data_IF_591332423125
#
_entry.id   IF_591332423125
#
_cell.length_a   1.000
_cell.length_b   1.000
_cell.length_c   1.000
_cell.angle_alpha   90.00
_cell.angle_beta   90.00
_cell.angle_gamma   90.00
#
_symmetry.space_group_name_H-M   'P 1'
#
loop_
_entity.id
_entity.type
_entity.pdbx_description
1 polymer ?
2 non-polymer ?
3 non-polymer ?
4 non-polymer ?
5 water ?
#
# COMPACT_ATOMS: atom_id res chain seq x y z
N UNK A 29 11.31 4.47 -28.34
CA UNK A 29 12.23 5.18 -27.44
C UNK A 29 11.76 5.05 -25.99
N UNK A 30 12.69 5.22 -25.05
CA UNK A 30 12.41 5.06 -23.63
C UNK A 30 11.66 6.26 -23.02
N UNK A 31 10.53 6.02 -22.33
CA UNK A 31 9.84 7.18 -21.77
C UNK A 31 10.61 7.76 -20.59
N UNK A 32 10.34 9.02 -20.26
CA UNK A 32 10.99 9.68 -19.13
C UNK A 32 10.80 8.86 -17.86
N UNK A 33 11.86 8.78 -17.06
CA UNK A 33 11.74 8.18 -15.74
C UNK A 33 12.61 8.93 -14.76
N UNK A 34 12.21 8.94 -13.48
CA UNK A 34 13.02 9.60 -12.45
C UNK A 34 14.38 8.97 -12.30
N UNK A 35 15.41 9.81 -12.14
CA UNK A 35 16.77 9.31 -12.04
C UNK A 35 17.37 9.47 -10.64
N UNK A 36 16.67 10.25 -9.81
CA UNK A 36 17.02 10.40 -8.41
C UNK A 36 15.72 10.66 -7.63
N UNK A 37 15.78 10.54 -6.31
CA UNK A 37 14.56 10.55 -5.51
C UNK A 37 13.79 11.88 -5.64
N UNK A 38 14.49 13.00 -5.81
CA UNK A 38 13.76 14.28 -5.93
C UNK A 38 13.02 14.40 -7.27
N UNK A 39 13.37 13.58 -8.27
CA UNK A 39 12.64 13.61 -9.54
C UNK A 39 11.21 13.12 -9.39
N UNK A 40 10.88 12.50 -8.26
CA UNK A 40 9.50 12.12 -8.01
C UNK A 40 8.61 13.35 -7.87
N UNK A 41 9.22 14.51 -7.59
CA UNK A 41 8.47 15.78 -7.61
C UNK A 41 7.73 15.96 -8.93
N UNK A 42 8.30 15.44 -10.02
CA UNK A 42 7.72 15.71 -11.33
C UNK A 42 6.63 14.73 -11.72
N UNK A 43 6.61 13.54 -11.10
CA UNK A 43 5.57 12.60 -11.50
C UNK A 43 4.55 12.34 -10.41
N UNK A 44 4.93 12.64 -9.18
CA UNK A 44 4.05 12.41 -8.03
C UNK A 44 2.79 13.28 -8.19
N UNK A 45 2.95 14.51 -8.70
CA UNK A 45 1.78 15.35 -8.94
C UNK A 45 1.05 15.14 -10.28
N UNK A 46 1.47 14.15 -11.07
CA UNK A 46 0.78 13.88 -12.35
C UNK A 46 -0.45 13.03 -12.04
N UNK A 47 -1.31 13.58 -11.19
CA UNK A 47 -2.47 12.85 -10.71
C UNK A 47 -3.55 12.68 -11.77
N UNK A 48 -3.87 11.41 -12.06
CA UNK A 48 -4.94 11.05 -12.98
C UNK A 48 -6.32 11.37 -12.43
N UNK A 49 -6.51 11.10 -11.14
CA UNK A 49 -7.78 11.36 -10.45
C UNK A 49 -7.40 11.92 -9.08
N UNK A 50 -7.81 13.15 -8.84
CA UNK A 50 -7.50 13.87 -7.62
C UNK A 50 -8.18 13.18 -6.45
N UNK A 51 -7.60 13.30 -5.25
CA UNK A 51 -8.15 12.68 -4.05
C UNK A 51 -9.54 13.18 -3.68
N UNK A 52 -9.77 14.46 -3.93
CA UNK A 52 -11.07 15.08 -3.67
C UNK A 52 -12.21 14.72 -4.66
N UNK A 53 -11.87 14.14 -5.80
CA UNK A 53 -12.88 13.81 -6.82
C UNK A 53 -13.52 12.45 -6.56
N UNK A 54 -14.49 12.43 -5.65
CA UNK A 54 -15.14 11.18 -5.23
C UNK A 54 -16.13 10.58 -6.24
N UNK A 55 -16.04 9.26 -6.44
CA UNK A 55 -16.93 8.52 -7.34
C UNK A 55 -18.34 8.49 -6.77
N UNK A 56 -19.33 8.41 -7.65
CA UNK A 56 -20.73 8.49 -7.27
C UNK A 56 -21.08 7.60 -6.08
N UNK A 57 -20.41 6.44 -6.01
CA UNK A 57 -20.70 5.45 -4.97
C UNK A 57 -19.94 5.64 -3.65
N UNK A 58 -19.18 6.73 -3.52
CA UNK A 58 -18.35 6.98 -2.32
C UNK A 58 -19.25 7.31 -1.13
N UNK A 59 -18.95 6.72 0.04
CA UNK A 59 -19.73 6.96 1.26
C UNK A 59 -19.80 8.43 1.63
N UNK A 60 -18.79 9.22 1.28
CA UNK A 60 -18.79 10.63 1.61
C UNK A 60 -19.25 11.50 0.44
N UNK A 61 -19.74 10.87 -0.63
CA UNK A 61 -20.02 11.59 -1.89
C UNK A 61 -20.96 12.78 -1.68
N UNK A 62 -21.94 12.60 -0.79
CA UNK A 62 -22.92 13.64 -0.49
C UNK A 62 -22.55 14.41 0.77
N UNK A 63 -21.31 14.29 1.22
CA UNK A 63 -20.91 14.97 2.45
C UNK A 63 -19.94 16.14 2.16
N UNK A 64 -20.42 17.37 2.14
CA UNK A 64 -19.52 18.46 1.76
C UNK A 64 -18.44 18.81 2.78
N UNK A 65 -18.69 18.54 4.07
CA UNK A 65 -17.65 18.70 5.11
C UNK A 65 -16.49 17.69 4.98
N UNK A 66 -16.83 16.46 4.63
CA UNK A 66 -15.81 15.45 4.36
C UNK A 66 -15.12 15.79 3.04
N UNK A 67 -15.89 16.30 2.08
CA UNK A 67 -15.34 16.74 0.81
C UNK A 67 -14.26 17.81 1.01
N UNK A 68 -14.50 18.73 1.95
CA UNK A 68 -13.53 19.78 2.23
C UNK A 68 -12.28 19.30 2.93
N UNK A 69 -12.49 18.35 3.83
CA UNK A 69 -11.39 17.69 4.52
C UNK A 69 -10.51 16.96 3.54
N UNK A 70 -11.12 16.30 2.55
CA UNK A 70 -10.36 15.61 1.52
C UNK A 70 -9.59 16.58 0.64
N UNK A 71 -10.17 17.75 0.35
CA UNK A 71 -9.45 18.75 -0.44
C UNK A 71 -8.23 19.27 0.33
N UNK A 72 -8.40 19.45 1.64
CA UNK A 72 -7.30 19.83 2.53
C UNK A 72 -6.14 18.79 2.47
N UNK A 73 -6.46 17.50 2.54
CA UNK A 73 -5.41 16.48 2.46
C UNK A 73 -4.76 16.48 1.08
N UNK A 74 -5.57 16.60 0.03
CA UNK A 74 -5.03 16.58 -1.33
C UNK A 74 -4.06 17.74 -1.56
N UNK A 75 -4.41 18.90 -0.99
CA UNK A 75 -3.60 20.11 -1.13
C UNK A 75 -2.25 19.95 -0.42
N UNK A 76 -2.25 19.32 0.76
CA UNK A 76 -1.00 19.04 1.47
C UNK A 76 -0.06 18.20 0.61
N UNK A 77 -0.60 17.18 -0.04
CA UNK A 77 0.22 16.30 -0.86
C UNK A 77 0.70 17.02 -2.12
N UNK A 78 -0.16 17.85 -2.73
CA UNK A 78 0.22 18.53 -3.97
C UNK A 78 1.34 19.53 -3.70
N UNK A 79 1.33 20.13 -2.52
CA UNK A 79 2.32 21.16 -2.20
C UNK A 79 3.63 20.57 -1.67
N UNK A 80 3.60 19.28 -1.34
CA UNK A 80 4.78 18.61 -0.79
C UNK A 80 5.89 18.49 -1.84
N UNK A 81 7.12 18.79 -1.44
CA UNK A 81 8.29 18.59 -2.30
C UNK A 81 9.29 17.70 -1.60
N UNK A 82 10.00 16.85 -2.34
CA UNK A 82 11.00 15.98 -1.70
C UNK A 82 11.97 16.81 -0.86
N UNK A 83 12.27 16.33 0.35
CA UNK A 83 13.09 17.07 1.29
C UNK A 83 12.27 17.70 2.42
N UNK A 84 11.01 18.00 2.14
CA UNK A 84 10.11 18.57 3.16
C UNK A 84 9.86 17.54 4.24
N UNK A 85 9.71 17.97 5.50
CA UNK A 85 9.05 17.07 6.43
C UNK A 85 7.59 16.93 5.99
N UNK A 86 7.03 15.74 6.15
CA UNK A 86 5.64 15.53 5.77
C UNK A 86 4.77 16.28 6.75
N UNK A 87 3.88 17.15 6.25
CA UNK A 87 3.07 17.96 7.18
C UNK A 87 2.33 17.13 8.23
N UNK A 88 2.44 17.53 9.49
CA UNK A 88 1.70 16.81 10.52
C UNK A 88 0.28 17.32 10.56
N UNK A 89 -0.64 16.40 10.81
CA UNK A 89 -2.05 16.73 10.72
C UNK A 89 -2.68 16.51 12.08
N UNK A 90 -3.59 17.39 12.46
CA UNK A 90 -4.37 17.15 13.65
C UNK A 90 -5.66 16.43 13.24
N UNK A 91 -5.75 15.13 13.55
CA UNK A 91 -6.93 14.35 13.18
C UNK A 91 -8.10 14.66 14.14
N UNK A 92 -9.32 14.66 13.63
CA UNK A 92 -10.49 14.94 14.48
C UNK A 92 -10.83 13.74 15.33
N UNK A 93 -11.66 13.95 16.36
CA UNK A 93 -12.09 12.84 17.21
C UNK A 93 -12.81 11.78 16.38
N UNK A 94 -13.64 12.21 15.46
CA UNK A 94 -14.34 11.28 14.60
C UNK A 94 -13.36 10.42 13.75
N UNK A 95 -12.31 11.04 13.21
CA UNK A 95 -11.31 10.30 12.42
C UNK A 95 -10.58 9.31 13.29
N UNK A 96 -10.22 9.75 14.48
CA UNK A 96 -9.53 8.88 15.41
C UNK A 96 -10.40 7.71 15.85
N UNK A 97 -11.70 7.94 16.03
CA UNK A 97 -12.59 6.84 16.38
C UNK A 97 -12.68 5.79 15.27
N UNK A 98 -12.73 6.25 14.03
CA UNK A 98 -12.80 5.39 12.88
C UNK A 98 -11.55 4.50 12.84
N UNK A 99 -10.39 5.13 12.97
CA UNK A 99 -9.12 4.41 13.07
C UNK A 99 -9.15 3.38 14.18
N UNK A 100 -9.59 3.78 15.37
CA UNK A 100 -9.59 2.90 16.53
C UNK A 100 -10.47 1.68 16.34
N UNK A 101 -11.62 1.89 15.74
CA UNK A 101 -12.57 0.80 15.46
C UNK A 101 -11.95 -0.25 14.54
N UNK A 102 -11.35 0.21 13.45
CA UNK A 102 -10.62 -0.62 12.47
C UNK A 102 -9.43 -1.35 13.12
N UNK A 103 -8.63 -0.56 13.83
CA UNK A 103 -7.44 -1.01 14.54
C UNK A 103 -7.76 -2.15 15.51
N UNK A 104 -8.74 -1.91 16.38
CA UNK A 104 -9.19 -2.84 17.41
C UNK A 104 -9.54 -4.23 16.89
N UNK A 105 -10.32 -4.26 15.82
CA UNK A 105 -10.75 -5.52 15.24
C UNK A 105 -9.66 -6.24 14.46
N UNK A 106 -8.90 -5.52 13.65
CA UNK A 106 -7.83 -6.13 12.86
C UNK A 106 -6.81 -6.77 13.81
N UNK A 107 -6.44 -6.06 14.88
CA UNK A 107 -5.48 -6.61 15.83
C UNK A 107 -5.86 -7.94 16.48
N UNK A 108 -7.16 -8.22 16.56
CA UNK A 108 -7.62 -9.52 17.02
C UNK A 108 -7.26 -10.62 16.05
N UNK A 109 -7.23 -10.28 14.77
CA UNK A 109 -7.01 -11.26 13.70
C UNK A 109 -5.55 -11.47 13.32
N UNK A 110 -4.72 -10.44 13.45
CA UNK A 110 -3.32 -10.55 13.00
C UNK A 110 -2.55 -11.78 13.55
N UNK A 111 -2.63 -12.07 14.87
CA UNK A 111 -1.84 -13.23 15.33
C UNK A 111 -2.16 -14.54 14.61
N UNK A 112 -3.42 -14.75 14.22
CA UNK A 112 -3.73 -16.04 13.60
C UNK A 112 -3.71 -15.99 12.06
N UNK A 113 -3.56 -14.78 11.51
CA UNK A 113 -3.63 -14.57 10.06
C UNK A 113 -2.33 -14.03 9.40
N UNK A 114 -1.63 -13.09 10.04
CA UNK A 114 -0.52 -12.39 9.38
C UNK A 114 0.79 -13.17 9.36
N UNK A 115 1.63 -12.92 8.35
CA UNK A 115 2.96 -13.55 8.28
C UNK A 115 3.84 -13.11 9.45
N UNK A 116 4.90 -13.89 9.73
CA UNK A 116 5.75 -13.62 10.88
C UNK A 116 6.41 -12.26 10.83
N UNK A 117 6.84 -11.83 9.65
CA UNK A 117 7.49 -10.52 9.48
C UNK A 117 6.56 -9.37 9.84
N UNK A 118 5.29 -9.49 9.48
CA UNK A 118 4.31 -8.50 9.90
C UNK A 118 4.19 -8.43 11.43
N UNK A 119 4.05 -9.60 12.04
CA UNK A 119 3.88 -9.69 13.47
C UNK A 119 5.11 -9.21 14.22
N UNK A 120 6.28 -9.39 13.63
CA UNK A 120 7.52 -8.93 14.25
C UNK A 120 7.60 -7.41 14.25
N UNK A 121 7.19 -6.78 13.16
CA UNK A 121 7.37 -5.35 13.03
C UNK A 121 6.28 -4.47 13.65
N UNK A 122 5.05 -4.98 13.72
CA UNK A 122 3.95 -4.14 14.24
C UNK A 122 4.18 -3.61 15.68
N UNK A 123 4.70 -4.44 16.60
CA UNK A 123 4.96 -3.90 17.96
C UNK A 123 6.07 -2.86 18.01
N UNK A 124 7.03 -2.93 17.09
CA UNK A 124 8.01 -1.87 16.95
C UNK A 124 7.34 -0.53 16.61
N UNK A 125 6.33 -0.58 15.73
CA UNK A 125 5.59 0.62 15.33
C UNK A 125 4.75 1.19 16.44
N UNK A 126 4.17 0.29 17.25
CA UNK A 126 3.43 0.74 18.42
C UNK A 126 4.38 1.49 19.35
N UNK A 127 5.59 0.96 19.50
CA UNK A 127 6.56 1.54 20.43
C UNK A 127 7.11 2.88 19.94
N UNK A 128 7.51 2.95 18.67
CA UNK A 128 8.26 4.11 18.19
C UNK A 128 7.46 5.12 17.36
N UNK A 129 6.26 4.74 16.90
CA UNK A 129 5.48 5.63 16.05
C UNK A 129 4.08 5.91 16.58
N UNK A 130 3.78 5.45 17.78
CA UNK A 130 2.52 5.79 18.42
C UNK A 130 1.28 5.13 17.85
N UNK A 131 1.43 3.91 17.34
CA UNK A 131 0.26 3.13 16.95
C UNK A 131 -0.55 2.74 18.19
N UNK A 132 -1.72 3.32 18.36
CA UNK A 132 -2.64 2.78 19.36
C UNK A 132 -4.04 3.18 18.97
N UNK A 133 -5.02 2.58 19.63
CA UNK A 133 -6.43 2.79 19.28
C UNK A 133 -6.83 4.26 19.30
N UNK A 134 -6.20 5.04 20.16
CA UNK A 134 -6.69 6.40 20.34
C UNK A 134 -5.76 7.42 19.71
N UNK A 135 -4.90 6.95 18.82
CA UNK A 135 -3.94 7.84 18.16
C UNK A 135 -3.63 7.38 16.75
N UNK A 136 -3.78 8.28 15.79
CA UNK A 136 -3.35 7.99 14.42
C UNK A 136 -1.90 8.44 14.24
N UNK A 137 -1.01 7.50 13.88
CA UNK A 137 0.41 7.81 13.68
C UNK A 137 0.60 8.88 12.60
N UNK A 138 1.62 9.72 12.72
CA UNK A 138 1.91 10.73 11.71
C UNK A 138 2.79 10.13 10.62
N UNK A 139 2.55 10.47 9.36
CA UNK A 139 3.34 9.90 8.26
C UNK A 139 4.80 10.27 8.42
N UNK A 140 5.09 11.48 8.91
CA UNK A 140 6.49 11.85 9.08
C UNK A 140 7.22 10.92 10.05
N UNK A 141 6.58 10.57 11.17
CA UNK A 141 7.19 9.67 12.16
C UNK A 141 7.43 8.29 11.56
N UNK A 142 6.42 7.77 10.89
CA UNK A 142 6.52 6.48 10.23
C UNK A 142 7.58 6.50 9.12
N UNK A 143 7.67 7.61 8.40
CA UNK A 143 8.70 7.72 7.38
C UNK A 143 10.10 7.69 7.99
N UNK A 144 10.30 8.42 9.08
CA UNK A 144 11.63 8.41 9.74
C UNK A 144 11.98 7.03 10.29
N UNK A 145 10.97 6.30 10.76
CA UNK A 145 11.18 4.95 11.27
C UNK A 145 11.65 4.01 10.15
N UNK A 146 10.94 4.04 9.02
CA UNK A 146 11.30 3.21 7.89
C UNK A 146 12.68 3.56 7.30
N UNK A 147 13.01 4.85 7.26
CA UNK A 147 14.29 5.29 6.73
C UNK A 147 15.42 4.61 7.51
N UNK A 148 15.23 4.52 8.83
CA UNK A 148 16.21 3.86 9.70
C UNK A 148 16.28 2.35 9.47
N UNK A 149 15.13 1.71 9.31
CA UNK A 149 15.08 0.24 9.22
C UNK A 149 15.48 -0.34 7.86
N UNK A 150 14.96 0.25 6.78
CA UNK A 150 15.22 -0.30 5.46
C UNK A 150 15.51 0.77 4.42
N UNK A 151 15.54 2.01 4.83
CA UNK A 151 15.77 3.05 3.84
C UNK A 151 14.50 3.44 3.09
N UNK A 152 13.36 2.82 3.40
CA UNK A 152 12.08 3.26 2.78
C UNK A 152 11.68 4.58 3.39
N UNK A 153 10.93 5.34 2.60
CA UNK A 153 10.39 6.61 3.04
C UNK A 153 9.00 6.75 2.46
N UNK A 154 8.26 7.69 3.02
CA UNK A 154 6.90 7.95 2.61
C UNK A 154 6.77 9.30 1.89
N UNK A 155 5.89 9.32 0.91
CA UNK A 155 5.56 10.57 0.22
C UNK A 155 4.04 10.69 0.22
N UNK A 156 3.46 11.80 0.77
CA UNK A 156 2.00 11.91 0.72
C UNK A 156 1.54 12.05 -0.71
N UNK A 157 0.44 11.41 -1.10
CA UNK A 157 0.04 11.52 -2.50
C UNK A 157 -1.39 12.05 -2.59
N UNK A 158 -1.63 12.95 -3.54
CA UNK A 158 -2.95 13.56 -3.68
C UNK A 158 -3.99 12.50 -4.01
N UNK A 159 -3.82 11.83 -5.15
CA UNK A 159 -4.73 10.78 -5.56
C UNK A 159 -4.06 9.73 -6.43
N UNK A 160 -4.85 9.08 -7.27
CA UNK A 160 -4.36 8.01 -8.14
C UNK A 160 -3.36 8.48 -9.18
N UNK A 161 -2.24 7.79 -9.26
CA UNK A 161 -1.20 8.03 -10.25
C UNK A 161 -1.22 6.97 -11.34
N UNK A 162 -0.55 7.22 -12.47
CA UNK A 162 -0.36 6.14 -13.44
C UNK A 162 0.42 5.03 -12.75
N UNK A 163 0.25 3.78 -13.21
CA UNK A 163 1.09 2.72 -12.65
C UNK A 163 2.56 3.00 -12.86
N UNK A 164 2.93 3.57 -14.01
CA UNK A 164 4.34 3.92 -14.22
C UNK A 164 4.84 4.85 -13.10
N UNK A 165 4.09 5.91 -12.81
CA UNK A 165 4.53 6.88 -11.80
C UNK A 165 4.49 6.29 -10.39
N UNK A 166 3.45 5.54 -10.05
CA UNK A 166 3.39 4.91 -8.72
C UNK A 166 4.54 3.92 -8.50
N UNK A 167 4.79 3.05 -9.48
CA UNK A 167 5.87 2.09 -9.31
C UNK A 167 7.25 2.74 -9.33
N UNK A 168 7.41 3.85 -10.04
CA UNK A 168 8.72 4.48 -10.11
C UNK A 168 9.19 4.94 -8.73
N UNK A 169 8.25 5.32 -7.87
CA UNK A 169 8.60 5.66 -6.49
C UNK A 169 9.34 4.54 -5.76
N UNK A 170 8.84 3.31 -5.92
CA UNK A 170 9.45 2.15 -5.25
C UNK A 170 10.93 2.00 -5.64
N UNK A 171 11.29 2.43 -6.84
CA UNK A 171 12.68 2.34 -7.28
C UNK A 171 13.62 3.06 -6.33
N UNK A 172 13.10 4.11 -5.67
CA UNK A 172 13.91 4.89 -4.74
C UNK A 172 13.49 4.63 -3.30
N UNK A 173 12.81 3.50 -3.10
CA UNK A 173 12.26 3.12 -1.79
C UNK A 173 11.35 4.21 -1.24
N UNK A 174 10.52 4.76 -2.12
CA UNK A 174 9.49 5.73 -1.72
C UNK A 174 8.13 5.09 -1.90
N UNK A 175 7.33 5.11 -0.84
CA UNK A 175 5.97 4.62 -0.97
C UNK A 175 5.03 5.82 -0.98
N UNK A 176 4.25 5.97 -2.06
CA UNK A 176 3.24 7.05 -2.18
C UNK A 176 2.05 6.64 -1.35
N UNK A 177 1.74 7.50 -0.38
CA UNK A 177 0.87 7.15 0.73
C UNK A 177 -0.30 8.14 0.97
N UNK A 178 -1.54 7.65 0.95
CA UNK A 178 -2.69 8.51 1.29
C UNK A 178 -2.65 8.94 2.76
N UNK A 179 -3.07 10.17 3.06
CA UNK A 179 -2.99 10.75 4.41
C UNK A 179 -4.37 10.93 5.09
N UNK A 180 -5.43 10.88 4.29
CA UNK A 180 -6.79 11.07 4.76
C UNK A 180 -7.35 9.78 5.38
N UNK A 181 -8.48 9.93 6.05
CA UNK A 181 -9.14 8.81 6.70
C UNK A 181 -10.47 8.51 5.97
N UNK A 182 -10.84 7.24 5.88
CA UNK A 182 -12.13 6.86 5.33
C UNK A 182 -13.26 7.57 6.06
N UNK A 183 -14.41 7.67 5.38
CA UNK A 183 -15.58 8.29 5.96
C UNK A 183 -16.10 7.47 7.15
N UNK A 184 -16.53 8.14 8.21
CA UNK A 184 -16.84 7.46 9.46
C UNK A 184 -18.15 6.68 9.44
N UNK A 185 -18.98 6.90 8.42
CA UNK A 185 -20.24 6.20 8.30
C UNK A 185 -20.03 4.69 8.20
N UNK A 186 -18.90 4.26 7.65
CA UNK A 186 -18.61 2.82 7.56
C UNK A 186 -17.12 2.56 7.74
N UNK A 187 -16.70 2.36 8.99
CA UNK A 187 -15.28 2.18 9.32
C UNK A 187 -14.70 0.90 8.71
N UNK A 188 -15.57 -0.06 8.39
CA UNK A 188 -15.11 -1.37 7.93
C UNK A 188 -15.05 -1.51 6.42
N UNK A 189 -15.44 -0.46 5.71
CA UNK A 189 -15.34 -0.45 4.24
C UNK A 189 -14.73 0.84 3.71
N UNK A 190 -13.87 0.70 2.71
CA UNK A 190 -13.39 1.85 1.94
C UNK A 190 -13.19 1.40 0.49
N UNK A 191 -13.65 2.21 -0.47
CA UNK A 191 -13.54 1.89 -1.91
C UNK A 191 -12.14 2.13 -2.48
N UNK A 192 -11.23 2.54 -1.60
CA UNK A 192 -9.97 3.14 -2.02
C UNK A 192 -8.98 2.99 -0.87
N UNK A 193 -7.68 3.14 -1.17
CA UNK A 193 -6.74 3.24 -0.06
C UNK A 193 -7.02 4.48 0.81
N UNK A 194 -6.94 4.33 2.12
CA UNK A 194 -6.89 5.50 2.99
C UNK A 194 -5.73 5.30 3.93
N UNK A 195 -5.60 6.12 4.96
CA UNK A 195 -4.30 6.10 5.59
C UNK A 195 -4.35 4.98 6.64
N UNK A 196 -5.54 4.47 6.97
CA UNK A 196 -5.62 3.25 7.78
C UNK A 196 -5.04 2.06 7.02
N UNK A 197 -5.39 1.95 5.74
CA UNK A 197 -4.80 0.91 4.87
C UNK A 197 -3.28 1.05 4.78
N UNK A 198 -2.79 2.27 4.59
CA UNK A 198 -1.35 2.47 4.50
C UNK A 198 -0.59 2.06 5.77
N UNK A 199 -1.09 2.52 6.92
CA UNK A 199 -0.36 2.39 8.17
C UNK A 199 -0.40 0.98 8.74
N UNK A 200 -1.54 0.32 8.58
CA UNK A 200 -1.79 -1.01 9.11
C UNK A 200 -1.48 -2.08 8.10
N UNK A 201 -1.70 -1.78 6.81
CA UNK A 201 -1.45 -2.77 5.78
C UNK A 201 -0.04 -2.77 5.22
N UNK A 202 0.48 -1.61 4.87
CA UNK A 202 1.74 -1.53 4.14
C UNK A 202 2.97 -1.38 5.03
N UNK A 203 2.89 -0.45 5.98
CA UNK A 203 4.08 -0.01 6.68
C UNK A 203 4.83 -1.15 7.42
N UNK A 204 4.12 -2.07 8.13
CA UNK A 204 4.90 -3.10 8.86
C UNK A 204 5.80 -3.97 7.97
N UNK A 205 5.42 -4.17 6.72
CA UNK A 205 6.24 -4.98 5.85
C UNK A 205 7.35 -4.15 5.16
N UNK A 206 7.10 -2.86 4.92
CA UNK A 206 8.16 -2.02 4.37
C UNK A 206 9.32 -1.94 5.34
N UNK A 207 9.07 -2.30 6.59
CA UNK A 207 10.09 -2.24 7.61
C UNK A 207 10.91 -3.52 7.63
N UNK A 208 10.56 -4.47 6.77
CA UNK A 208 11.28 -5.74 6.67
C UNK A 208 12.24 -5.71 5.49
N UNK A 209 13.56 -5.91 5.73
CA UNK A 209 14.56 -5.82 4.65
C UNK A 209 14.27 -6.71 3.41
N UNK A 210 13.88 -7.97 3.57
CA UNK A 210 13.60 -8.83 2.41
C UNK A 210 12.41 -8.31 1.58
N UNK A 211 11.39 -7.82 2.27
CA UNK A 211 10.21 -7.24 1.61
C UNK A 211 10.55 -5.92 0.92
N UNK A 212 11.34 -5.08 1.59
CA UNK A 212 11.75 -3.79 1.00
C UNK A 212 12.55 -4.01 -0.30
N UNK A 213 13.41 -5.01 -0.29
CA UNK A 213 14.20 -5.33 -1.45
C UNK A 213 13.29 -5.79 -2.59
N UNK A 214 12.35 -6.68 -2.25
CA UNK A 214 11.40 -7.22 -3.22
C UNK A 214 10.61 -6.09 -3.88
N UNK A 215 10.10 -5.19 -3.05
CA UNK A 215 9.37 -4.02 -3.52
C UNK A 215 10.20 -3.07 -4.37
N UNK A 216 11.41 -2.76 -3.92
CA UNK A 216 12.26 -1.84 -4.69
C UNK A 216 12.50 -2.40 -6.09
N UNK A 217 12.71 -3.70 -6.17
CA UNK A 217 13.05 -4.27 -7.49
C UNK A 217 11.89 -4.25 -8.48
N UNK A 218 10.66 -4.23 -7.96
CA UNK A 218 9.50 -3.99 -8.82
C UNK A 218 9.63 -2.59 -9.42
N UNK A 219 9.92 -1.62 -8.57
CA UNK A 219 10.11 -0.25 -9.03
C UNK A 219 11.26 -0.13 -10.04
N UNK A 220 12.39 -0.73 -9.71
CA UNK A 220 13.57 -0.65 -10.59
C UNK A 220 13.28 -1.24 -11.97
N UNK A 221 12.61 -2.39 -11.97
CA UNK A 221 12.22 -3.05 -13.21
C UNK A 221 11.32 -2.16 -14.05
N UNK A 222 10.46 -1.38 -13.40
CA UNK A 222 9.49 -0.56 -14.13
C UNK A 222 10.12 0.64 -14.84
N UNK A 223 11.25 1.11 -14.35
CA UNK A 223 11.79 2.40 -14.82
C UNK A 223 12.12 2.38 -16.32
N UNK A 224 11.45 3.23 -17.09
CA UNK A 224 11.70 3.28 -18.52
C UNK A 224 11.18 2.08 -19.27
N UNK A 225 10.38 1.23 -18.62
CA UNK A 225 9.86 0.03 -19.30
C UNK A 225 8.69 0.35 -20.24
N UNK A 226 8.40 -0.57 -21.15
CA UNK A 226 7.25 -0.41 -22.03
C UNK A 226 5.95 -0.32 -21.24
N UNK A 227 4.90 0.22 -21.85
CA UNK A 227 3.59 0.27 -21.21
C UNK A 227 3.14 -1.12 -20.81
N UNK A 228 3.36 -2.05 -21.74
CA UNK A 228 3.00 -3.45 -21.55
C UNK A 228 3.68 -4.03 -20.31
N UNK A 229 4.98 -3.79 -20.20
CA UNK A 229 5.75 -4.31 -19.09
C UNK A 229 5.32 -3.69 -17.76
N UNK A 230 5.14 -2.38 -17.77
CA UNK A 230 4.65 -1.68 -16.58
C UNK A 230 3.33 -2.30 -16.09
N UNK A 231 2.42 -2.59 -17.00
CA UNK A 231 1.12 -3.15 -16.58
C UNK A 231 1.28 -4.53 -15.93
N UNK A 232 2.11 -5.37 -16.52
CA UNK A 232 2.36 -6.69 -15.96
C UNK A 232 3.04 -6.61 -14.59
N UNK A 233 3.99 -5.69 -14.45
CA UNK A 233 4.62 -5.48 -13.15
C UNK A 233 3.60 -4.98 -12.11
N UNK A 234 2.70 -4.11 -12.53
CA UNK A 234 1.69 -3.58 -11.61
C UNK A 234 0.75 -4.67 -11.15
N UNK A 235 0.43 -5.61 -12.03
CA UNK A 235 -0.43 -6.75 -11.66
C UNK A 235 0.31 -7.72 -10.71
N UNK A 236 1.58 -7.98 -10.99
CA UNK A 236 2.39 -8.76 -10.06
C UNK A 236 2.47 -8.07 -8.68
N UNK A 237 2.69 -6.76 -8.69
CA UNK A 237 2.66 -5.96 -7.45
C UNK A 237 1.34 -6.15 -6.67
N UNK A 238 0.24 -6.06 -7.41
CA UNK A 238 -1.09 -6.18 -6.83
C UNK A 238 -1.26 -7.53 -6.12
N UNK A 239 -0.81 -8.60 -6.75
CA UNK A 239 -1.07 -9.94 -6.20
C UNK A 239 0.04 -10.45 -5.27
N UNK A 240 0.96 -9.55 -4.93
CA UNK A 240 1.92 -9.82 -3.87
C UNK A 240 1.77 -8.74 -2.79
N UNK A 241 2.31 -7.54 -3.06
CA UNK A 241 2.27 -6.45 -2.10
C UNK A 241 0.84 -6.13 -1.61
N UNK A 242 -0.18 -6.20 -2.46
CA UNK A 242 -1.51 -5.82 -1.99
C UNK A 242 -2.37 -7.03 -1.54
N UNK A 243 -2.31 -8.16 -2.25
CA UNK A 243 -3.19 -9.29 -1.91
C UNK A 243 -2.46 -10.63 -1.79
N UNK A 244 -1.18 -10.59 -1.48
CA UNK A 244 -0.40 -11.80 -1.49
C UNK A 244 -0.59 -12.67 -0.24
N UNK A 245 -0.43 -13.96 -0.43
CA UNK A 245 -0.37 -14.91 0.67
C UNK A 245 1.01 -15.54 0.63
N UNK A 246 1.52 -16.00 1.77
CA UNK A 246 2.75 -16.77 1.73
C UNK A 246 2.64 -18.04 2.55
N UNK A 247 3.55 -18.97 2.32
CA UNK A 247 3.55 -20.22 3.09
C UNK A 247 4.69 -20.17 4.10
N UNK A 248 4.36 -20.34 5.38
CA UNK A 248 5.37 -20.29 6.42
C UNK A 248 5.14 -21.40 7.41
N UNK A 249 6.17 -22.23 7.63
CA UNK A 249 6.04 -23.42 8.49
C UNK A 249 4.79 -24.22 8.14
N UNK A 250 4.54 -24.39 6.84
CA UNK A 250 3.44 -25.19 6.37
C UNK A 250 2.08 -24.53 6.40
N UNK A 251 1.97 -23.32 6.95
CA UNK A 251 0.70 -22.62 7.01
C UNK A 251 0.60 -21.53 5.94
N UNK A 252 -0.63 -21.25 5.48
CA UNK A 252 -0.87 -20.08 4.64
C UNK A 252 -0.99 -18.85 5.53
N UNK A 253 -0.21 -17.81 5.23
CA UNK A 253 -0.29 -16.59 6.00
C UNK A 253 -0.50 -15.40 5.06
N UNK A 254 -0.95 -14.28 5.60
CA UNK A 254 -1.21 -13.10 4.77
C UNK A 254 -0.06 -12.09 4.82
N UNK A 255 0.34 -11.54 3.66
CA UNK A 255 1.24 -10.39 3.68
C UNK A 255 0.74 -9.21 2.84
N UNK A 256 -0.33 -9.44 2.07
CA UNK A 256 -0.91 -8.38 1.25
C UNK A 256 -1.61 -7.29 2.05
N UNK A 257 -1.25 -6.04 1.76
CA UNK A 257 -1.74 -4.88 2.52
C UNK A 257 -3.25 -4.69 2.44
N UNK A 258 -3.83 -5.00 1.29
CA UNK A 258 -5.26 -4.88 1.07
C UNK A 258 -6.05 -5.92 1.86
N UNK A 259 -5.43 -7.06 2.14
CA UNK A 259 -6.00 -8.04 3.06
C UNK A 259 -5.79 -7.61 4.51
N UNK A 260 -4.59 -7.15 4.83
CA UNK A 260 -4.24 -6.79 6.20
C UNK A 260 -5.02 -5.59 6.75
N UNK A 261 -5.67 -4.82 5.88
CA UNK A 261 -6.46 -3.67 6.38
C UNK A 261 -7.95 -3.89 6.21
N UNK A 262 -8.34 -5.08 5.76
CA UNK A 262 -9.75 -5.40 5.53
C UNK A 262 -10.23 -6.57 6.39
N UNK A 263 -11.07 -6.28 7.39
CA UNK A 263 -11.48 -7.33 8.32
C UNK A 263 -12.10 -8.52 7.61
N UNK A 264 -13.03 -8.25 6.71
CA UNK A 264 -13.76 -9.32 6.05
C UNK A 264 -12.89 -10.16 5.09
N UNK A 265 -12.05 -9.51 4.27
CA UNK A 265 -11.31 -10.31 3.28
C UNK A 265 -10.13 -11.02 3.91
N UNK A 266 -9.58 -10.45 4.99
CA UNK A 266 -8.51 -11.11 5.73
C UNK A 266 -8.97 -12.48 6.21
N UNK A 267 -10.18 -12.53 6.78
CA UNK A 267 -10.76 -13.80 7.23
C UNK A 267 -11.07 -14.71 6.05
N UNK A 268 -11.71 -14.16 5.02
CA UNK A 268 -12.02 -14.92 3.81
C UNK A 268 -10.81 -15.57 3.15
N UNK A 269 -9.70 -14.82 3.09
CA UNK A 269 -8.52 -15.28 2.38
C UNK A 269 -7.96 -16.56 2.97
N UNK A 270 -8.12 -16.75 4.28
CA UNK A 270 -7.61 -17.96 4.90
C UNK A 270 -8.75 -18.88 5.33
N UNK A 271 -9.93 -18.68 4.77
CA UNK A 271 -11.13 -19.38 5.26
C UNK A 271 -11.27 -20.81 4.77
N UNK A 272 -10.73 -21.10 3.59
CA UNK A 272 -10.88 -22.42 3.01
C UNK A 272 -11.83 -22.37 1.84
N UNK A 273 -12.50 -21.24 1.68
CA UNK A 273 -13.43 -21.09 0.58
C UNK A 273 -12.86 -20.19 -0.52
N UNK A 274 -11.60 -19.78 -0.36
CA UNK A 274 -10.96 -18.96 -1.38
C UNK A 274 -10.14 -19.79 -2.35
N UNK A 275 -10.17 -19.43 -3.64
CA UNK A 275 -9.28 -20.10 -4.60
C UNK A 275 -7.88 -19.57 -4.39
N UNK A 276 -6.91 -20.46 -4.49
CA UNK A 276 -5.52 -20.14 -4.25
C UNK A 276 -4.59 -20.88 -5.22
N UNK A 277 -3.69 -20.12 -5.83
CA UNK A 277 -2.74 -20.62 -6.81
C UNK A 277 -1.33 -20.18 -6.45
N UNK A 278 -0.32 -20.92 -6.90
CA UNK A 278 1.06 -20.49 -6.65
C UNK A 278 1.38 -19.20 -7.39
N UNK A 279 2.15 -18.31 -6.75
CA UNK A 279 2.63 -17.11 -7.44
C UNK A 279 3.54 -17.51 -8.59
N UNK A 280 3.23 -17.02 -9.78
CA UNK A 280 3.98 -17.34 -11.01
C UNK A 280 3.73 -16.20 -11.97
N UNK A 281 4.68 -15.27 -12.05
CA UNK A 281 4.46 -13.98 -12.74
C UNK A 281 3.81 -14.10 -14.12
N UNK A 282 4.24 -15.06 -14.93
CA UNK A 282 3.69 -15.20 -16.29
C UNK A 282 2.22 -15.57 -16.26
N UNK A 283 1.80 -16.25 -15.19
CA UNK A 283 0.38 -16.58 -15.01
C UNK A 283 -0.33 -15.48 -14.24
N UNK A 284 0.29 -15.02 -13.16
CA UNK A 284 -0.33 -14.02 -12.29
C UNK A 284 -0.65 -12.72 -13.06
N UNK A 285 0.22 -12.33 -13.99
CA UNK A 285 0.06 -11.05 -14.67
C UNK A 285 -1.15 -11.05 -15.63
N UNK A 286 -1.72 -12.23 -15.86
CA UNK A 286 -2.93 -12.33 -16.67
C UNK A 286 -4.22 -12.12 -15.86
N UNK A 287 -4.11 -12.13 -14.54
CA UNK A 287 -5.28 -12.02 -13.67
C UNK A 287 -5.77 -10.57 -13.52
N UNK A 288 -7.09 -10.39 -13.56
CA UNK A 288 -7.68 -9.08 -13.33
C UNK A 288 -7.56 -8.64 -11.88
N UNK A 289 -7.23 -7.37 -11.65
CA UNK A 289 -7.18 -6.78 -10.32
C UNK A 289 -8.55 -6.22 -9.94
N UNK A 290 -9.22 -6.84 -8.96
CA UNK A 290 -10.55 -6.40 -8.55
C UNK A 290 -10.48 -5.39 -7.41
N UNK A 291 -11.26 -4.32 -7.52
CA UNK A 291 -11.15 -3.20 -6.61
C UNK A 291 -12.34 -3.10 -5.63
N UNK A 292 -13.53 -3.51 -6.09
CA UNK A 292 -14.74 -3.34 -5.28
C UNK A 292 -15.35 -4.64 -4.79
N UNK A 293 -14.66 -5.76 -4.99
CA UNK A 293 -15.09 -7.03 -4.43
C UNK A 293 -13.88 -7.77 -3.91
N UNK A 294 -14.11 -8.87 -3.19
CA UNK A 294 -13.05 -9.81 -2.87
C UNK A 294 -12.38 -10.20 -4.19
N UNK A 295 -11.09 -10.53 -4.13
CA UNK A 295 -10.44 -11.12 -5.30
C UNK A 295 -11.09 -12.46 -5.65
N UNK A 296 -10.96 -12.88 -6.91
CA UNK A 296 -11.45 -14.19 -7.31
C UNK A 296 -10.42 -15.26 -6.98
N UNK A 297 -9.16 -14.86 -6.86
CA UNK A 297 -8.09 -15.81 -6.63
C UNK A 297 -6.97 -15.11 -5.87
N UNK A 298 -6.28 -15.85 -5.00
CA UNK A 298 -5.10 -15.32 -4.30
C UNK A 298 -3.88 -16.12 -4.72
N UNK A 299 -2.73 -15.47 -4.76
CA UNK A 299 -1.49 -16.16 -5.13
C UNK A 299 -0.56 -16.34 -3.95
N UNK A 300 0.01 -17.53 -3.84
CA UNK A 300 0.88 -17.87 -2.73
C UNK A 300 2.34 -17.81 -3.10
N UNK A 301 3.08 -16.97 -2.43
CA UNK A 301 4.52 -16.90 -2.56
C UNK A 301 5.16 -17.82 -1.51
N UNK A 302 6.13 -18.62 -1.95
CA UNK A 302 6.97 -19.39 -1.02
C UNK A 302 7.62 -18.57 0.09
N UNK A 303 8.16 -17.41 -0.28
CA UNK A 303 8.86 -16.50 0.62
C UNK A 303 9.07 -15.20 -0.13
N UNK A 304 9.41 -14.13 0.57
CA UNK A 304 9.71 -12.87 -0.12
C UNK A 304 10.93 -13.06 -1.01
N UNK A 305 11.90 -13.83 -0.53
CA UNK A 305 13.09 -14.11 -1.33
C UNK A 305 12.75 -14.83 -2.63
N UNK A 306 11.84 -15.80 -2.57
CA UNK A 306 11.47 -16.55 -3.76
C UNK A 306 10.66 -15.71 -4.73
N UNK A 307 9.75 -14.90 -4.20
CA UNK A 307 8.96 -14.01 -5.04
C UNK A 307 9.90 -13.07 -5.79
N UNK A 308 10.88 -12.56 -5.05
CA UNK A 308 11.91 -11.70 -5.61
C UNK A 308 12.66 -12.41 -6.73
N UNK A 309 13.08 -13.65 -6.48
CA UNK A 309 13.79 -14.39 -7.52
C UNK A 309 12.92 -14.60 -8.77
N UNK A 310 11.66 -14.95 -8.58
CA UNK A 310 10.75 -15.15 -9.70
C UNK A 310 10.53 -13.89 -10.50
N UNK A 311 10.47 -12.74 -9.83
CA UNK A 311 10.33 -11.49 -10.56
C UNK A 311 11.57 -11.16 -11.37
N UNK A 312 12.75 -11.48 -10.83
CA UNK A 312 13.99 -11.24 -11.56
C UNK A 312 13.99 -11.99 -12.91
N UNK A 313 13.58 -13.25 -12.89
CA UNK A 313 13.53 -14.02 -14.13
C UNK A 313 12.46 -13.48 -15.07
N UNK A 314 11.30 -13.16 -14.51
CA UNK A 314 10.20 -12.58 -15.29
C UNK A 314 10.59 -11.27 -15.96
N UNK A 315 11.28 -10.40 -15.23
CA UNK A 315 11.63 -9.09 -15.77
C UNK A 315 12.54 -9.21 -17.02
N UNK A 316 13.43 -10.19 -17.01
CA UNK A 316 14.31 -10.44 -18.17
C UNK A 316 13.50 -10.67 -19.44
N UNK A 317 12.32 -11.26 -19.29
CA UNK A 317 11.53 -11.63 -20.47
C UNK A 317 10.65 -10.51 -20.99
N UNK A 318 10.43 -9.46 -20.22
CA UNK A 318 9.54 -8.38 -20.65
C UNK A 318 10.29 -7.06 -20.86
N UNK A 319 11.52 -7.00 -20.37
CA UNK A 319 12.31 -5.78 -20.44
C UNK A 319 13.63 -6.05 -21.16
#
# INVERSE_FOLDING_TARGET
MKHHHHHHHGAAGTSLYKKAGENLYFQGSVPWFPKKISDLDHCANRVLMYGSELDADHPGFKDNVYRKRRKYFADLAMNYKHGDPIPKVEFTEEEIKTWGTVFQELNKLYPTHACREYLKNLPLLSKYCGYREDNIPQLEDVSNFLKERTGFSIRPVAGYLSPRDFLSGLAFRVFHCTQYVRHSSDPFYTPEPDTCHELLGHVPLLAEPSFAQFSQEIGLASLGASEEAVQKLATCYFFTVEFGLCKQDGQLRVFGAGLLSSISELKHALSGHAKVKPFDPKITCKQECLITTFQDVYFVSESFEDAKEKMREFTKTIKRPFGVKY
#
